data_IF_841921360739
#
_entry.id   IF_841921360739
#
_cell.length_a   1.000
_cell.length_b   1.000
_cell.length_c   1.000
_cell.angle_alpha   90.00
_cell.angle_beta   90.00
_cell.angle_gamma   90.00
#
_symmetry.space_group_name_H-M   'P 1'
#
loop_
_entity.id
_entity.type
_entity.pdbx_description
1 polymer ?
#
# COMPACT_ATOMS: atom_id res chain seq x y z
N UNK A 1 48.03 14.40 30.33
CA UNK A 1 48.43 13.64 29.21
C UNK A 1 47.33 13.86 28.57
N UNK A 2 46.63 13.21 28.97
CA UNK A 2 45.02 13.18 28.11
C UNK A 2 44.55 14.56 27.61
N UNK A 3 44.33 15.30 28.59
CA UNK A 3 43.96 16.93 28.24
C UNK A 3 44.77 17.64 27.24
N UNK A 4 45.74 16.79 27.30
CA UNK A 4 46.93 17.81 26.53
C UNK A 4 47.06 17.17 24.93
N UNK A 5 46.51 15.81 24.74
CA UNK A 5 46.20 14.85 23.44
C UNK A 5 45.48 15.33 22.63
N UNK A 6 44.15 15.75 23.79
CA UNK A 6 42.86 15.68 23.55
C UNK A 6 42.60 17.06 22.45
N UNK A 7 43.29 18.33 23.24
CA UNK A 7 43.39 19.21 22.25
C UNK A 7 44.40 19.38 21.34
N UNK A 8 45.18 18.57 20.94
CA UNK A 8 46.40 19.02 20.03
C UNK A 8 45.59 17.77 18.98
N UNK A 9 44.78 16.56 19.14
CA UNK A 9 43.64 16.27 18.29
C UNK A 9 42.25 16.96 18.06
N UNK A 10 41.90 18.01 18.50
CA UNK A 10 40.76 18.79 18.14
C UNK A 10 41.46 19.98 17.33
N UNK A 11 43.28 20.40 17.45
CA UNK A 11 43.62 21.35 17.27
C UNK A 11 43.79 20.73 15.65
N UNK A 12 44.35 19.28 15.16
CA UNK A 12 44.35 18.74 14.14
C UNK A 12 43.40 18.80 13.31
N UNK A 13 42.42 18.68 13.86
CA UNK A 13 40.60 18.24 13.62
C UNK A 13 40.32 19.96 12.79
N UNK A 14 40.65 20.57 13.52
CA UNK A 14 40.62 22.17 12.96
C UNK A 14 41.02 22.45 12.11
N UNK A 15 42.53 22.31 11.47
CA UNK A 15 43.38 22.25 10.48
C UNK A 15 43.02 22.05 9.40
N UNK A 16 42.50 20.60 9.55
CA UNK A 16 42.30 20.02 8.44
C UNK A 16 40.48 20.39 8.00
N UNK A 17 40.38 21.58 7.05
CA UNK A 17 39.02 22.13 6.83
C UNK A 17 38.26 21.18 6.30
N UNK A 18 38.83 20.27 5.21
CA UNK A 18 38.17 19.42 4.52
C UNK A 18 37.12 18.34 5.34
N UNK A 19 38.05 17.62 6.61
CA UNK A 19 37.90 16.55 7.27
C UNK A 19 36.77 17.50 8.63
N UNK A 20 36.51 18.22 8.76
CA UNK A 20 35.34 19.42 9.55
C UNK A 20 34.27 19.24 8.67
N UNK A 21 34.56 19.97 7.21
CA UNK A 21 33.16 20.13 6.52
C UNK A 21 32.94 18.98 5.92
N UNK A 22 33.39 17.16 5.74
CA UNK A 22 32.65 15.97 5.67
C UNK A 22 32.08 15.78 6.94
N UNK A 23 32.67 15.98 8.15
CA UNK A 23 31.78 15.71 9.34
C UNK A 23 31.28 15.90 9.99
N UNK A 24 30.88 17.48 9.47
CA UNK A 24 29.56 17.89 9.43
C UNK A 24 28.35 17.93 8.49
N UNK A 25 29.23 18.12 7.17
CA UNK A 25 28.31 17.60 5.86
C UNK A 25 27.47 16.59 5.97
N UNK A 26 28.71 15.33 6.50
CA UNK A 26 27.86 14.45 5.89
C UNK A 26 26.78 13.53 6.34
N UNK A 27 25.77 14.04 7.90
CA UNK A 27 24.82 13.46 8.75
C UNK A 27 23.97 14.72 8.54
N UNK A 28 24.02 16.08 7.99
CA UNK A 28 22.80 16.53 7.21
C UNK A 28 22.64 16.18 5.66
N UNK A 29 23.70 16.03 4.78
CA UNK A 29 23.64 15.06 3.46
C UNK A 29 22.94 14.12 3.52
N UNK A 30 23.10 13.28 4.95
CA UNK A 30 22.63 11.60 5.10
C UNK A 30 21.01 12.14 5.76
N UNK A 31 20.59 13.44 6.23
CA UNK A 31 19.23 13.83 6.80
C UNK A 31 18.30 14.43 5.55
N UNK A 32 18.90 14.99 4.83
CA UNK A 32 18.38 15.33 3.78
C UNK A 32 17.82 13.71 2.73
N UNK A 33 18.99 13.17 2.26
CA UNK A 33 18.60 12.33 1.53
C UNK A 33 17.59 10.96 2.22
N UNK A 34 17.35 10.65 3.49
CA UNK A 34 16.45 10.11 4.02
C UNK A 34 15.12 11.01 3.79
N UNK A 35 15.52 12.38 4.31
CA UNK A 35 13.92 12.83 4.21
C UNK A 35 13.03 13.00 3.10
N UNK A 36 13.95 12.76 2.10
CA UNK A 36 13.74 13.07 0.34
C UNK A 36 13.34 11.36 0.04
N UNK A 37 13.72 10.16 0.50
CA UNK A 37 13.44 8.94 0.56
C UNK A 37 12.50 8.50 1.31
N UNK A 38 11.74 9.30 2.54
CA UNK A 38 10.90 8.88 3.43
C UNK A 38 9.24 9.82 2.95
N UNK A 39 10.10 11.30 2.42
CA UNK A 39 8.56 11.48 1.87
C UNK A 39 7.59 11.07 0.89
N UNK A 40 8.94 10.36 -0.22
CA UNK A 40 7.72 9.68 -1.11
C UNK A 40 7.05 8.47 -0.47
N UNK A 41 8.11 7.94 0.53
CA UNK A 41 7.45 6.65 0.45
C UNK A 41 5.82 6.76 1.80
N UNK A 42 6.41 7.97 2.26
CA UNK A 42 4.42 8.82 2.98
C UNK A 42 3.80 8.84 2.02
N UNK A 43 3.65 9.46 0.87
CA UNK A 43 3.56 9.56 -0.43
C UNK A 43 2.72 9.01 -0.93
N UNK A 44 3.52 7.75 -1.18
CA UNK A 44 3.21 6.24 -2.26
C UNK A 44 2.80 5.25 -0.82
N UNK A 45 3.14 5.12 0.08
CA UNK A 45 2.66 4.63 1.13
C UNK A 45 1.34 4.67 2.10
N UNK A 46 1.10 5.81 2.07
CA UNK A 46 -0.08 6.49 2.45
C UNK A 46 -1.14 5.72 1.34
N UNK A 47 -1.48 4.90 2.16
CA UNK A 47 -2.73 3.69 1.09
C UNK A 47 -3.47 4.79 0.30
N UNK A 48 -2.93 4.96 -1.25
CA UNK A 48 -3.89 5.87 -2.28
C UNK A 48 -5.21 4.78 -2.38
N UNK A 49 -6.27 5.23 -2.23
CA UNK A 49 -7.19 4.93 -2.62
C UNK A 49 -6.64 4.11 -3.88
N UNK A 50 -7.25 2.95 -4.22
CA UNK A 50 -7.42 2.42 -6.10
C UNK A 50 -8.05 1.85 -6.63
N UNK A 51 -8.46 2.15 -7.77
CA UNK A 51 -9.40 1.29 -8.47
C UNK A 51 -9.56 0.08 -9.27
N UNK A 52 -10.62 -0.68 -8.04
CA UNK A 52 -10.85 -1.85 -8.65
C UNK A 52 -12.16 -2.13 -9.29
N UNK A 53 -12.71 -3.04 -9.78
CA UNK A 53 -14.15 -3.09 -10.40
C UNK A 53 -14.27 -4.98 -9.67
N UNK A 54 -15.77 -5.01 -9.26
CA UNK A 54 -16.13 -6.12 -9.19
C UNK A 54 -17.67 -6.39 -10.24
N UNK A 55 -17.56 -7.54 -10.18
CA UNK A 55 -18.26 -8.38 -11.68
C UNK A 55 -19.69 -8.40 -10.36
N UNK A 56 -20.95 -7.55 -10.99
CA UNK A 56 -22.03 -7.37 -10.03
C UNK A 56 -23.12 -9.06 -10.94
N UNK A 57 -22.97 -10.06 -10.24
CA UNK A 57 -23.53 -10.89 -10.86
C UNK A 57 -24.59 -11.79 -9.30
N UNK A 58 -25.49 -12.70 -9.85
CA UNK A 58 -26.19 -13.15 -9.05
C UNK A 58 -25.38 -13.97 -7.79
N UNK A 59 -24.18 -14.36 -7.96
CA UNK A 59 -23.41 -15.25 -7.21
C UNK A 59 -22.82 -13.76 -5.97
N UNK A 60 -22.66 -12.90 -6.30
CA UNK A 60 -21.97 -11.45 -5.54
C UNK A 60 -23.45 -11.30 -4.98
N UNK A 61 -24.69 -11.04 -5.24
CA UNK A 61 -25.63 -10.86 -4.61
C UNK A 61 -26.13 -10.86 -3.49
N UNK A 62 -25.99 -12.83 -3.20
CA UNK A 62 -25.66 -13.49 -2.55
C UNK A 62 -24.98 -13.39 -1.09
N UNK A 63 -23.84 -12.65 -1.69
CA UNK A 63 -22.17 -12.64 -0.45
C UNK A 63 -22.65 -11.32 0.01
N UNK A 64 -23.37 -11.10 1.37
CA UNK A 64 -23.81 -10.15 1.95
C UNK A 64 -22.41 -9.42 2.79
N UNK A 65 -21.57 -10.87 2.97
CA UNK A 65 -20.49 -10.76 3.75
C UNK A 65 -19.46 -9.22 2.76
N UNK A 66 -19.55 -10.07 1.36
CA UNK A 66 -18.34 -9.35 0.88
C UNK A 66 -19.02 -7.81 0.33
N UNK A 67 -20.41 -8.23 0.24
CA UNK A 67 -20.95 -6.64 -0.06
C UNK A 67 -20.71 -5.69 1.15
N UNK A 68 -21.07 -5.88 2.42
CA UNK A 68 -20.54 -4.94 3.83
C UNK A 68 -19.46 -4.69 3.63
N UNK A 69 -18.66 -5.52 3.81
CA UNK A 69 -16.69 -5.25 3.51
C UNK A 69 -16.66 -3.88 2.54
N UNK A 70 -16.61 -4.71 1.63
CA UNK A 70 -16.99 -3.69 0.15
C UNK A 70 -17.27 -2.16 0.42
N UNK A 71 -18.63 -2.26 0.93
CA UNK A 71 -19.03 -0.82 1.33
C UNK A 71 -18.26 -0.24 2.16
N UNK A 72 -17.48 -0.30 3.37
CA UNK A 72 -16.78 -0.16 3.77
C UNK A 72 -15.60 0.24 3.60
N UNK A 73 -15.01 -0.54 3.17
CA UNK A 73 -13.92 -0.30 2.29
C UNK A 73 -13.96 0.64 1.38
N UNK A 74 -14.87 1.23 0.25
CA UNK A 74 -15.13 1.94 -0.54
C UNK A 74 -15.85 3.18 -0.10
N UNK A 75 -16.13 3.57 1.40
CA UNK A 75 -16.61 4.49 1.45
C UNK A 75 -15.96 5.96 1.99
N UNK A 76 -16.07 6.58 1.24
CA UNK A 76 -15.09 7.58 1.06
C UNK A 76 -15.36 8.50 2.35
N UNK A 77 -16.01 8.54 3.25
CA UNK A 77 -16.38 9.25 4.21
C UNK A 77 -15.15 8.15 6.18
N UNK A 78 -15.16 6.89 5.31
CA UNK A 78 -14.22 5.84 6.15
C UNK A 78 -12.43 6.62 5.93
N UNK A 79 -11.93 6.72 6.99
CA UNK A 79 -10.47 6.83 7.20
C UNK A 79 -9.83 5.64 6.40
N UNK A 80 -10.60 4.39 6.56
CA UNK A 80 -9.60 2.61 6.09
C UNK A 80 -10.05 2.64 4.47
N UNK A 81 -10.92 3.74 3.71
CA UNK A 81 -10.86 3.53 2.69
C UNK A 81 -9.38 3.03 1.76
N UNK A 82 -9.95 1.84 1.11
CA UNK A 82 -8.86 0.92 0.39
C UNK A 82 -9.22 1.32 -0.89
N UNK A 83 -10.25 1.46 -1.62
CA UNK A 83 -10.66 0.81 -2.68
C UNK A 83 -11.77 2.51 -3.29
N UNK A 84 -11.88 2.75 -4.56
CA UNK A 84 -13.00 2.81 -5.26
C UNK A 84 -13.51 1.74 -6.16
N UNK A 85 -14.93 0.81 -6.12
CA UNK A 85 -15.49 0.42 -6.47
C UNK A 85 -15.93 0.93 -7.71
N UNK A 86 -15.99 0.09 -8.95
CA UNK A 86 -16.77 0.09 -9.71
C UNK A 86 -17.41 -1.11 -10.22
N UNK A 87 -19.05 -1.38 -10.37
CA UNK A 87 -19.97 -2.44 -10.12
C UNK A 87 -20.43 -2.75 -11.58
N UNK A 88 -19.61 -3.80 -12.68
CA UNK A 88 -19.82 -3.19 -14.03
C UNK A 88 -19.93 -4.76 -14.01
N UNK A 89 -20.28 -5.44 -15.70
CA UNK A 89 -19.98 -6.79 -15.80
C UNK A 89 -18.50 -7.52 -16.35
N UNK A 90 -18.81 -8.08 -16.84
CA UNK A 90 -17.25 -9.15 -17.33
C UNK A 90 -16.59 -8.23 -17.99
N UNK A 91 -17.46 -7.69 -19.36
CA UNK A 91 -16.93 -7.38 -20.41
C UNK A 91 -16.25 -6.52 -20.05
N UNK A 92 -17.27 -5.12 -19.34
CA UNK A 92 -16.04 -3.79 -19.01
C UNK A 92 -15.39 -3.94 -17.74
N UNK A 93 -15.09 -4.80 -17.00
CA UNK A 93 -13.46 -4.86 -16.13
C UNK A 93 -12.90 -5.33 -17.41
N UNK A 94 -12.92 -6.40 -17.88
CA UNK A 94 -11.92 -6.58 -18.76
C UNK A 94 -11.76 -5.82 -19.50
N UNK A 95 -12.22 -4.69 -20.07
CA UNK A 95 -11.66 -3.50 -20.62
C UNK A 95 -11.23 -2.26 -20.00
N UNK A 96 -11.63 -2.34 -18.42
CA UNK A 96 -11.27 -1.74 -17.68
C UNK A 96 -9.46 -1.94 -17.41
N UNK A 97 -9.61 -2.87 -17.27
CA UNK A 97 -7.95 -3.88 -16.63
C UNK A 97 -7.39 -3.51 -17.62
N UNK A 98 -7.35 -3.60 -19.39
CA UNK A 98 -6.36 -3.69 -20.11
C UNK A 98 -6.58 -1.80 -20.27
N UNK A 99 -7.41 -1.06 -19.79
CA UNK A 99 -6.91 0.35 -20.16
C UNK A 99 -6.28 1.30 -19.01
N UNK A 100 -5.51 0.11 -18.19
CA UNK A 100 -5.23 0.75 -16.78
C UNK A 100 -6.12 1.47 -15.93
N UNK A 101 -7.21 1.32 -15.88
CA UNK A 101 -7.99 2.48 -15.43
C UNK A 101 -8.41 1.67 -13.91
N UNK A 102 -8.30 0.35 -13.90
CA UNK A 102 -8.27 -0.29 -12.46
C UNK A 102 -7.34 -1.10 -11.94
N UNK A 103 -7.12 -1.39 -11.03
CA UNK A 103 -5.74 -2.31 -10.64
C UNK A 103 -5.97 -3.67 -10.84
N UNK A 104 -7.19 -4.16 -10.42
CA UNK A 104 -7.66 -5.46 -10.41
C UNK A 104 -9.15 -6.02 -10.85
N UNK A 105 -9.79 -6.86 -10.77
CA UNK A 105 -11.27 -7.05 -10.37
C UNK A 105 -11.77 -8.31 -10.03
N UNK A 106 -12.69 -8.27 -9.23
CA UNK A 106 -13.24 -9.96 -8.41
C UNK A 106 -14.56 -10.28 -9.31
N UNK A 107 -14.13 -11.69 -9.78
CA UNK A 107 -15.24 -12.30 -10.10
C UNK A 107 -15.55 -13.53 -9.45
N UNK A 108 -17.07 -13.54 -8.55
CA UNK A 108 -17.26 -14.32 -7.95
C UNK A 108 -18.09 -15.73 -8.71
N UNK A 109 -17.67 -16.91 -8.53
CA UNK A 109 -17.89 -18.41 -9.30
C UNK A 109 -18.01 -19.31 -8.06
N UNK A 110 -19.37 -19.54 -8.32
CA UNK A 110 -20.17 -20.26 -7.37
C UNK A 110 -20.24 -19.53 -5.99
N UNK A 111 -19.34 -20.47 -4.79
CA UNK A 111 -18.91 -18.98 -3.48
C UNK A 111 -17.80 -18.68 -3.56
N UNK A 112 -16.86 -18.84 -4.73
CA UNK A 112 -15.71 -18.24 -4.14
C UNK A 112 -15.44 -17.04 -4.92
N UNK A 113 -14.76 -15.94 -4.37
CA UNK A 113 -14.06 -15.05 -5.48
C UNK A 113 -13.05 -15.65 -6.19
N UNK A 114 -13.06 -14.82 -7.44
CA UNK A 114 -11.46 -15.18 -8.12
C UNK A 114 -11.42 -13.57 -8.45
N UNK A 115 -9.37 -13.59 -8.15
CA UNK A 115 -9.33 -12.16 -8.48
C UNK A 115 -8.59 -12.21 -9.42
N UNK A 116 -8.92 -11.00 -10.49
CA UNK A 116 -8.13 -11.36 -12.27
C UNK A 116 -7.20 -9.83 -11.71
N UNK A 117 -5.68 -9.93 -12.57
CA UNK A 117 -4.96 -9.12 -12.17
C UNK A 117 -4.42 -8.82 -13.14
N UNK A 118 -3.69 -7.66 -13.92
CA UNK A 118 -2.76 -7.74 -15.08
C UNK A 118 -1.29 -8.10 -14.96
N UNK A 119 -0.94 -7.07 -13.21
CA UNK A 119 0.43 -7.22 -13.39
C UNK A 119 0.38 -7.45 -11.65
N UNK A 120 1.70 -8.11 -11.09
CA UNK A 120 1.64 -7.90 -9.62
C UNK A 120 2.51 -6.50 -8.93
N UNK A 121 2.15 -6.06 -7.99
CA UNK A 121 2.19 -4.75 -7.33
C UNK A 121 1.71 -4.88 -6.09
N UNK A 122 1.80 -3.49 -5.22
CA UNK A 122 1.26 -3.71 -4.00
C UNK A 122 -0.39 -3.68 -4.25
N UNK A 123 -0.86 -2.96 -4.73
CA UNK A 123 -2.20 -2.63 -4.85
C UNK A 123 -2.69 -3.94 -4.85
N UNK A 124 -2.39 -4.73 -6.24
CA UNK A 124 -2.98 -6.17 -6.21
C UNK A 124 -2.09 -6.89 -5.61
N UNK A 125 -1.33 -7.19 -3.78
CA UNK A 125 -1.37 -7.61 -3.01
C UNK A 125 -2.11 -7.12 -2.28
N UNK A 126 -2.58 -5.95 -2.17
CA UNK A 126 -3.60 -5.45 -1.16
C UNK A 126 -4.35 -5.86 -1.50
N UNK A 127 -5.23 -5.78 -2.22
CA UNK A 127 -6.43 -6.68 -2.96
C UNK A 127 -6.71 -8.26 -2.79
N UNK A 128 -5.49 -8.67 -2.95
CA UNK A 128 -5.44 -10.40 -2.79
C UNK A 128 -5.99 -10.64 -1.04
N UNK A 129 -4.93 -10.06 -0.05
CA UNK A 129 -4.46 -10.10 0.68
C UNK A 129 -6.02 -9.87 1.58
N UNK A 130 -7.01 -9.13 1.38
CA UNK A 130 -8.28 -8.33 1.88
C UNK A 130 -9.21 -9.45 1.30
N UNK A 131 -9.21 -9.72 0.04
CA UNK A 131 -10.06 -10.92 -0.55
C UNK A 131 -10.22 -12.08 0.49
N UNK A 132 -8.58 -12.87 0.49
CA UNK A 132 -8.29 -13.76 1.64
C UNK A 132 -8.59 -13.73 3.07
N UNK A 133 -8.67 -12.52 3.56
CA UNK A 133 -9.18 -12.44 5.19
C UNK A 133 -10.49 -11.95 5.00
N UNK A 134 -11.32 -11.36 3.82
CA UNK A 134 -12.50 -11.74 4.22
C UNK A 134 -12.93 -12.98 3.99
N UNK A 135 -12.10 -14.01 2.92
CA UNK A 135 -12.95 -15.62 3.10
C UNK A 135 -12.32 -16.09 4.49
N UNK A 136 -11.43 -15.66 4.92
CA UNK A 136 -11.42 -16.54 6.19
C UNK A 136 -12.31 -16.45 7.39
N UNK A 137 -12.42 -14.65 7.18
CA UNK A 137 -13.84 -14.68 8.25
C UNK A 137 -15.17 -15.09 7.81
N UNK A 138 -15.31 -15.23 6.59
CA UNK A 138 -16.40 -16.53 6.06
C UNK A 138 -16.32 -17.21 6.57
N UNK A 139 -15.30 -18.10 6.68
CA UNK A 139 -15.11 -19.91 7.08
C UNK A 139 -15.58 -19.66 8.52
N UNK A 140 -14.91 -18.84 9.18
CA UNK A 140 -14.98 -18.65 10.57
C UNK A 140 -16.27 -18.50 11.24
N UNK A 141 -17.10 -17.97 10.54
CA UNK A 141 -18.93 -17.59 11.16
C UNK A 141 -19.45 -18.56 10.44
N UNK A 142 -19.44 -19.29 9.04
CA UNK A 142 -20.14 -20.63 8.78
C UNK A 142 -19.32 -21.85 9.78
N UNK A 143 -18.55 -21.61 10.17
CA UNK A 143 -17.91 -23.10 11.35
C UNK A 143 -19.07 -22.73 12.63
N UNK A 144 -19.39 -21.00 13.10
CA UNK A 144 -19.95 -20.92 13.85
C UNK A 144 -21.25 -20.89 14.07
N UNK A 145 -21.79 -20.83 12.89
CA UNK A 145 -23.31 -21.44 12.83
C UNK A 145 -23.72 -23.13 12.57
#
# INVERSE_FOLDING_TARGET
MFIHNLKYTVKILFKNKVLIFWMFAFPIILGIFFHMAFENIEKDEALQVFDIAVIDNKEYQNQTIYQETFKELSDKKNKDQLFHIHFVNKKEAEQLLEDNEIEGYVLFNKQEPQIVIKENGMEQTILQFVMDEIKQNKRMIEDLT
#
